data_IF_670960659976
#
_entry.id   IF_670960659976
#
_cell.length_a   1.000
_cell.length_b   1.000
_cell.length_c   1.000
_cell.angle_alpha   90.00
_cell.angle_beta   90.00
_cell.angle_gamma   90.00
#
_symmetry.space_group_name_H-M   'P 1'
#
loop_
_entity.id
_entity.type
_entity.pdbx_description
1 polymer ?
#
# COMPACT_ATOMS: atom_id res chain seq x y z
N UNK A 1 15.04 7.40 -8.83
CA UNK A 1 13.68 7.96 -7.91
C UNK A 1 14.19 6.52 -7.20
N UNK A 2 13.95 6.65 -5.77
CA UNK A 2 13.80 5.43 -5.01
C UNK A 2 12.71 5.12 -4.20
N UNK A 3 12.16 3.94 -3.65
CA UNK A 3 11.39 3.76 -2.92
C UNK A 3 11.65 4.58 -1.73
N UNK A 4 10.53 5.15 -0.65
CA UNK A 4 9.80 6.14 0.11
C UNK A 4 10.40 4.32 1.70
N UNK A 5 10.65 5.47 2.65
CA UNK A 5 11.04 3.94 4.09
C UNK A 5 9.29 3.39 3.93
N UNK A 6 9.67 2.46 4.33
CA UNK A 6 8.42 1.76 4.85
C UNK A 6 7.47 2.54 6.15
N UNK A 7 6.31 2.95 6.26
CA UNK A 7 5.49 4.25 6.92
C UNK A 7 4.46 3.00 7.43
N UNK A 8 4.36 2.79 9.10
CA UNK A 8 2.89 2.68 9.23
C UNK A 8 1.49 3.44 8.41
N UNK A 9 0.64 2.31 8.25
CA UNK A 9 -0.34 3.22 7.48
C UNK A 9 -1.53 2.74 8.51
N UNK A 10 -1.92 1.66 8.95
CA UNK A 10 -2.80 1.10 10.14
C UNK A 10 -2.12 0.35 11.21
N UNK A 11 -3.24 0.25 12.36
CA UNK A 11 -2.41 -0.89 13.31
C UNK A 11 -4.01 -0.65 14.31
N UNK A 12 -4.88 -1.50 14.67
CA UNK A 12 -5.55 -2.24 15.64
C UNK A 12 -6.96 -1.14 14.63
N UNK A 13 -7.69 -0.20 15.40
CA UNK A 13 -8.73 0.81 14.92
C UNK A 13 -8.19 1.89 14.04
N UNK A 14 -6.94 2.18 13.91
CA UNK A 14 -6.43 3.63 13.67
C UNK A 14 -5.59 3.32 12.64
N UNK A 15 -6.04 4.50 11.39
CA UNK A 15 -5.33 4.84 10.31
C UNK A 15 -4.76 6.24 10.10
N UNK A 16 -3.27 5.95 9.97
CA UNK A 16 -2.33 7.01 10.60
C UNK A 16 -1.98 7.83 9.03
N UNK A 17 -2.55 8.85 8.92
CA UNK A 17 -2.03 9.86 8.24
C UNK A 17 -0.39 9.71 7.88
N UNK A 18 -0.32 9.08 6.92
CA UNK A 18 1.23 9.15 6.27
C UNK A 18 1.55 10.84 6.30
N UNK A 19 2.96 11.23 6.85
CA UNK A 19 3.60 11.77 6.24
C UNK A 19 3.17 11.80 4.29
N UNK A 20 3.09 12.26 3.42
CA UNK A 20 3.09 11.92 2.58
C UNK A 20 3.90 13.04 1.30
N UNK A 21 4.97 12.00 0.76
CA UNK A 21 6.22 12.91 0.39
C UNK A 21 6.09 12.88 -1.09
N UNK A 22 4.46 13.16 -1.44
CA UNK A 22 4.55 13.54 -2.62
C UNK A 22 2.97 13.45 -3.62
N UNK A 23 2.78 14.75 -3.85
CA UNK A 23 1.53 15.06 -4.69
C UNK A 23 1.68 14.87 -5.55
N UNK A 24 1.10 13.63 -6.36
CA UNK A 24 1.47 13.23 -7.82
C UNK A 24 1.35 11.46 -8.28
N UNK A 25 1.68 11.25 -9.67
CA UNK A 25 1.68 9.56 -9.94
C UNK A 25 2.70 9.17 -9.14
N UNK A 26 2.12 7.95 -8.50
CA UNK A 26 3.29 7.44 -7.98
C UNK A 26 2.94 5.46 -7.92
N UNK A 27 3.99 4.69 -8.05
CA UNK A 27 3.43 2.83 -7.40
C UNK A 27 4.01 3.13 -5.95
N UNK A 28 2.78 2.01 -5.48
CA UNK A 28 2.81 1.96 -4.01
C UNK A 28 2.86 0.60 -3.22
N UNK A 29 3.19 0.24 -3.13
CA UNK A 29 2.93 -1.29 -1.74
C UNK A 29 2.24 -1.23 -0.79
N UNK A 30 1.45 -2.30 -0.55
CA UNK A 30 0.47 -2.78 0.82
C UNK A 30 0.93 -3.85 1.74
N UNK A 31 1.85 -3.57 2.55
CA UNK A 31 2.43 -5.40 3.41
C UNK A 31 1.62 -5.19 4.50
N UNK A 32 1.91 -6.41 5.22
CA UNK A 32 1.51 -6.60 6.88
C UNK A 32 3.26 -6.79 7.47
N UNK A 33 3.19 -6.31 8.78
CA UNK A 33 4.27 -6.99 9.67
C UNK A 33 3.24 -7.73 11.11
N UNK A 34 3.99 -8.55 11.17
CA UNK A 34 3.31 -9.39 12.75
C UNK A 34 3.37 -8.29 13.95
N UNK A 35 2.67 -8.65 15.01
CA UNK A 35 1.97 -8.06 15.93
C UNK A 35 2.75 -7.66 16.68
N UNK A 36 4.22 -7.56 16.82
CA UNK A 36 5.36 -6.89 16.94
C UNK A 36 6.17 -5.79 16.17
N UNK A 37 5.22 -5.40 14.76
CA UNK A 37 5.89 -4.45 13.98
C UNK A 37 6.65 -4.64 13.39
N UNK A 38 7.19 -5.95 13.43
CA UNK A 38 8.77 -6.22 12.54
C UNK A 38 8.25 -7.55 11.42
N UNK A 39 8.85 -7.54 10.27
CA UNK A 39 9.06 -8.34 9.04
C UNK A 39 7.67 -8.54 8.32
N UNK A 40 8.38 -7.02 7.41
CA UNK A 40 7.44 -6.58 6.53
C UNK A 40 7.11 -7.49 5.32
N UNK A 41 5.57 -8.30 5.12
CA UNK A 41 5.77 -8.97 3.77
C UNK A 41 4.43 -8.06 3.27
N UNK A 42 5.34 -8.26 1.57
CA UNK A 42 4.34 -7.49 0.65
C UNK A 42 3.24 -7.64 0.13
N UNK A 43 1.74 -7.85 0.19
CA UNK A 43 0.83 -8.07 -0.61
C UNK A 43 0.44 -7.42 -1.65
N UNK A 44 0.27 -6.34 -1.39
CA UNK A 44 -0.02 -5.57 -2.73
C UNK A 44 0.85 -4.78 -3.49
N UNK A 45 0.15 -4.35 -4.94
CA UNK A 45 1.33 -3.26 -5.38
C UNK A 45 0.48 -2.65 -6.29
N UNK A 46 0.33 -1.21 -6.45
CA UNK A 46 -0.71 -0.25 -6.57
C UNK A 46 0.32 0.64 -7.61
N UNK A 47 -0.97 1.31 -8.25
CA UNK A 47 -0.39 2.36 -9.11
C UNK A 47 -1.84 3.76 -8.82
N UNK A 48 -1.22 4.84 -8.70
CA UNK A 48 -2.10 6.14 -8.47
C UNK A 48 -1.18 7.58 -9.07
N UNK A 49 -2.59 8.37 -9.53
CA UNK A 49 -2.36 9.49 -10.08
C UNK A 49 -1.95 10.71 -8.77
N UNK A 50 -2.23 10.25 -7.35
CA UNK A 50 -2.06 10.76 -6.69
C UNK A 50 -1.62 10.17 -5.16
N UNK A 51 -0.83 10.16 -4.74
CA UNK A 51 -0.27 9.07 -3.80
C UNK A 51 -1.10 10.10 -2.19
N UNK A 52 -0.84 10.82 -2.50
CA UNK A 52 -1.36 11.55 -1.20
C UNK A 52 -3.34 11.23 -0.89
N UNK A 53 -4.00 11.46 -2.03
CA UNK A 53 -5.43 11.10 -2.20
C UNK A 53 -5.57 9.94 -2.01
N UNK A 54 -4.87 8.88 -2.72
CA UNK A 54 -4.73 8.02 -2.40
C UNK A 54 -4.53 7.03 -1.13
N UNK A 55 -3.48 7.33 -0.20
CA UNK A 55 -3.39 6.62 1.06
C UNK A 55 -4.58 7.39 1.74
N UNK A 56 -4.77 9.21 1.78
CA UNK A 56 -6.51 9.47 2.48
C UNK A 56 -7.42 8.49 2.64
N UNK A 57 -8.07 7.83 0.92
CA UNK A 57 -8.71 6.89 1.28
C UNK A 57 -8.46 5.44 1.80
N UNK A 58 -7.19 5.10 1.43
CA UNK A 58 -6.70 3.84 2.65
C UNK A 58 -7.42 4.10 4.20
N UNK A 59 -6.88 5.39 4.65
CA UNK A 59 -7.09 5.99 5.82
C UNK A 59 -9.10 5.99 6.24
N UNK A 60 -9.50 6.28 4.96
CA UNK A 60 -10.86 6.85 5.55
C UNK A 60 -11.84 5.19 5.75
N UNK A 61 -11.62 4.31 4.84
CA UNK A 61 -12.40 3.42 4.29
C UNK A 61 -12.00 2.16 4.03
N UNK A 62 -10.86 2.05 3.87
CA UNK A 62 -9.51 1.02 3.77
C UNK A 62 -9.57 0.46 2.59
N UNK A 63 -10.18 1.33 1.65
CA UNK A 63 -10.53 1.23 -0.36
C UNK A 63 -11.40 -0.13 -0.46
N UNK A 64 -11.05 -0.80 -1.18
CA UNK A 64 -11.05 -1.58 -1.81
C UNK A 64 -10.48 -3.31 -1.36
N UNK A 65 -9.67 -2.73 -0.38
CA UNK A 65 -8.75 -3.86 0.10
C UNK A 65 -9.05 -3.79 1.93
N UNK A 66 -10.20 -3.31 2.33
CA UNK A 66 -10.54 -2.59 3.37
C UNK A 66 -10.67 -4.04 4.57
N UNK A 67 -11.51 -5.46 3.68
CA UNK A 67 -11.91 -6.54 4.36
C UNK A 67 -9.98 -7.20 4.56
N UNK A 68 -9.27 -7.32 4.13
CA UNK A 68 -8.03 -7.81 4.19
C UNK A 68 -7.33 -7.22 4.92
N UNK A 69 -7.46 -6.16 4.87
CA UNK A 69 -6.77 -4.90 6.26
C UNK A 69 -7.21 -5.25 7.41
N UNK A 70 -8.69 -4.80 7.44
CA UNK A 70 -9.47 -5.19 8.79
C UNK A 70 -9.39 -6.53 9.32
N UNK A 71 -9.39 -7.46 8.53
CA UNK A 71 -8.88 -9.41 9.13
C UNK A 71 -8.03 -9.06 9.85
N UNK A 72 -6.72 -8.75 9.43
CA UNK A 72 -5.18 -8.48 9.87
C UNK A 72 -4.93 -7.50 11.05
N UNK A 73 -5.81 -6.31 11.47
CA UNK A 73 -5.98 -5.98 11.86
C UNK A 73 -6.53 -6.26 13.38
N UNK A 74 -7.44 -6.57 13.08
CA UNK A 74 -8.60 -7.71 14.50
C UNK A 74 -7.09 -8.43 14.85
N UNK A 75 -6.52 -9.17 14.09
CA UNK A 75 -5.02 -10.07 14.81
C UNK A 75 -4.03 -9.48 15.18
N UNK A 76 -4.25 -7.90 15.57
CA UNK A 76 -2.82 -7.21 15.68
C UNK A 76 -2.28 -6.93 14.55
N UNK A 77 -1.69 -7.16 13.53
CA UNK A 77 -0.78 -7.03 13.02
C UNK A 77 -0.76 -5.41 12.53
N UNK A 78 0.25 -4.94 11.75
CA UNK A 78 0.64 -3.37 11.59
C UNK A 78 0.44 -3.73 9.95
N UNK A 79 -0.18 -2.73 9.11
CA UNK A 79 -0.58 -2.46 7.92
C UNK A 79 0.46 -1.42 7.47
N UNK A 80 1.73 -1.80 6.70
CA UNK A 80 2.65 -0.71 6.31
C UNK A 80 2.49 -0.58 4.83
N UNK A 81 2.81 0.87 4.33
CA UNK A 81 3.03 1.44 2.78
C UNK A 81 4.54 1.38 2.70
N UNK A 82 5.04 1.74 1.29
CA UNK A 82 5.67 2.80 0.63
C UNK A 82 5.62 3.11 -0.56
N UNK A 83 5.88 4.18 -0.99
CA UNK A 83 5.77 4.31 -2.57
C UNK A 83 7.50 4.90 -3.38
N UNK A 84 6.89 4.53 -4.77
CA UNK A 84 8.53 5.43 -5.48
C UNK A 84 7.41 6.04 -5.98
N UNK A 85 7.61 7.40 -5.99
CA UNK A 85 6.77 8.86 -6.94
C UNK A 85 7.65 9.03 -8.47
N UNK A 86 6.72 8.84 -9.17
CA UNK A 86 6.84 8.82 -10.66
C UNK A 86 6.12 10.25 -11.45
N UNK A 87 7.15 10.35 -12.41
CA UNK A 87 7.16 11.80 -13.31
C UNK A 87 5.48 11.74 -13.80
N UNK A 88 5.29 10.54 -14.50
CA UNK A 88 3.43 10.22 -14.71
C UNK A 88 2.91 9.03 -14.40
N UNK A 89 1.55 9.23 -14.80
CA UNK A 89 0.87 7.93 -14.38
C UNK A 89 0.90 6.51 -15.34
N UNK A 90 1.54 6.38 -16.36
CA UNK A 90 1.98 5.86 -17.17
C UNK A 90 3.07 5.25 -16.60
N UNK A 91 4.58 6.04 -15.86
CA UNK A 91 5.23 5.59 -15.55
C UNK A 91 5.16 4.50 -14.19
N UNK A 92 3.46 4.95 -13.46
CA UNK A 92 3.52 4.41 -12.38
C UNK A 92 2.97 2.95 -12.29
N UNK A 93 2.13 2.99 -13.85
CA UNK A 93 1.49 1.87 -14.16
C UNK A 93 2.25 1.15 -14.85
N UNK A 94 3.91 1.58 -16.14
CA UNK A 94 4.67 0.34 -16.06
C UNK A 94 5.37 -0.15 -14.92
N UNK A 95 5.72 0.69 -13.51
CA UNK A 95 6.28 0.23 -13.17
C UNK A 95 5.65 -1.09 -11.90
N UNK A 96 4.01 -0.56 -11.79
CA UNK A 96 3.31 -1.76 -11.18
C UNK A 96 3.36 -3.13 -12.43
N UNK A 97 3.22 -2.89 -13.26
CA UNK A 97 2.99 -3.68 -14.56
C UNK A 97 4.48 -5.08 -14.35
N UNK A 98 5.71 -4.29 -14.09
CA UNK A 98 6.79 -4.96 -14.15
C UNK A 98 7.46 -5.68 -12.43
N UNK A 99 6.31 -5.08 -11.57
CA UNK A 99 6.45 -6.20 -10.30
C UNK A 99 5.41 -6.93 -10.48
N UNK A 100 4.23 -6.93 -10.85
CA UNK A 100 3.61 -7.74 -10.94
C UNK A 100 4.27 -8.97 -11.81
N UNK A 101 4.64 -8.70 -12.62
CA UNK A 101 5.41 -9.46 -14.02
C UNK A 101 6.45 -10.06 -13.09
N UNK A 102 7.01 -9.92 -12.06
CA UNK A 102 7.84 -10.68 -11.45
C UNK A 102 7.81 -11.08 -9.81
N UNK A 103 6.99 -10.73 -9.37
CA UNK A 103 6.47 -11.50 -7.86
C UNK A 103 5.19 -11.57 -7.56
N UNK A 104 4.51 -12.53 -7.44
CA UNK A 104 2.85 -12.89 -7.22
C UNK A 104 2.65 -11.85 -5.56
N UNK A 105 1.78 -11.23 -6.08
CA UNK A 105 0.96 -10.14 -4.11
C UNK A 105 -0.28 -10.64 -4.47
N UNK A 106 -0.70 -11.62 -2.88
CA UNK A 106 -2.04 -12.42 -3.10
C UNK A 106 -2.96 -11.25 -2.77
N UNK A 107 -3.23 -10.30 -2.39
CA UNK A 107 -4.08 -8.84 -1.96
C UNK A 107 -4.26 -8.63 -3.80
N UNK A 108 -3.48 -8.70 -5.08
CA UNK A 108 -3.19 -8.43 -6.22
C UNK A 108 -5.04 -9.20 -7.02
N UNK A 109 -4.62 -10.74 -6.29
CA UNK A 109 -5.79 -11.18 -6.87
C UNK A 109 -6.80 -11.22 -6.24
N UNK A 110 -7.02 -11.22 -5.14
CA UNK A 110 -8.48 -11.55 -4.65
C UNK A 110 -9.85 -10.42 -4.76
N UNK A 111 -8.99 -9.79 -5.83
CA UNK A 111 -10.33 -8.89 -6.14
C UNK A 111 -11.15 -9.09 -7.12
N UNK A 112 -10.94 -10.24 -7.66
CA UNK A 112 -11.93 -10.88 -9.05
C UNK A 112 -13.16 -12.16 -8.41
N UNK A 113 -13.55 -11.83 -7.25
CA UNK A 113 -13.72 -13.01 -6.71
C UNK A 113 -15.81 -13.02 -6.34
#
# INVERSE_FOLDING_TARGET
MGWTRPRLLAYKNEWFDASLDHEGPACYKIGTGGPRGGNIEWHYVGETVNERQRMTQYGSDGSHLSKMINWHLKQGWHIWYHACACRTKEAAKRMQDNLLARWEYDWNHTGNR
#
